data_IF_979868688317
#
_entry.id   IF_979868688317
#
_cell.length_a   1.000
_cell.length_b   1.000
_cell.length_c   1.000
_cell.angle_alpha   90.00
_cell.angle_beta   90.00
_cell.angle_gamma   90.00
#
_symmetry.space_group_name_H-M   'P 1'
#
loop_
_entity.id
_entity.type
_entity.pdbx_description
1 polymer ?
#
# COMPACT_ATOMS: atom_id res chain seq x y z
N UNK A 1 -12.70 3.62 5.18
CA UNK A 1 -11.64 4.35 5.09
C UNK A 1 -10.57 4.18 4.41
N UNK A 2 -8.88 3.86 4.82
CA UNK A 2 -8.33 3.14 4.33
C UNK A 2 -7.99 2.46 2.87
N UNK A 3 -9.16 1.54 3.11
CA UNK A 3 -9.61 0.95 1.84
C UNK A 3 -10.00 1.32 0.59
N UNK A 4 -10.79 2.72 0.74
CA UNK A 4 -11.65 3.88 -0.40
C UNK A 4 -10.32 4.11 -0.22
N UNK A 5 -9.18 4.66 0.07
CA UNK A 5 -7.94 5.74 -0.04
C UNK A 5 -7.13 4.87 -1.01
N UNK A 6 -6.98 2.98 -0.30
CA UNK A 6 -5.94 2.20 -1.72
C UNK A 6 -7.06 2.29 -3.24
N UNK A 7 -8.29 1.89 -3.14
CA UNK A 7 -9.06 2.35 -4.52
C UNK A 7 -9.23 3.07 -5.19
N UNK A 8 -9.04 4.34 -4.72
CA UNK A 8 -9.29 5.74 -5.47
C UNK A 8 -8.32 5.99 -5.92
N UNK A 9 -7.54 6.07 -5.76
CA UNK A 9 -5.33 6.12 -6.47
C UNK A 9 -6.10 7.20 -7.46
N UNK A 10 -6.15 8.51 -7.10
CA UNK A 10 -6.82 9.59 -7.70
C UNK A 10 -5.54 11.01 -7.38
N UNK A 11 -4.36 11.58 -8.52
CA UNK A 11 -3.95 12.50 -7.89
C UNK A 11 -4.70 14.00 -8.79
N UNK A 12 -4.77 15.63 -8.15
CA UNK A 12 -5.75 15.98 -8.56
C UNK A 12 -4.79 16.83 -9.20
N UNK A 13 -3.82 16.71 -9.10
CA UNK A 13 -2.48 17.37 -9.49
C UNK A 13 -2.44 17.52 -11.29
N UNK A 14 -2.70 15.94 -12.22
CA UNK A 14 -3.02 14.91 -13.06
C UNK A 14 -4.38 15.41 -13.60
N UNK A 15 -4.95 16.08 -13.02
CA UNK A 15 -6.33 15.64 -13.52
C UNK A 15 -6.91 14.36 -12.81
N UNK A 16 -6.24 13.84 -11.68
CA UNK A 16 -6.83 12.95 -11.10
C UNK A 16 -7.12 13.27 -9.53
N UNK A 17 -8.31 12.68 -8.66
CA UNK A 17 -8.60 13.29 -7.29
C UNK A 17 -7.58 12.37 -6.44
N UNK A 18 -7.02 13.27 -5.63
CA UNK A 18 -6.50 12.55 -4.48
C UNK A 18 -7.72 12.29 -3.66
N UNK A 19 -7.69 10.85 -2.95
CA UNK A 19 -8.76 10.42 -1.76
C UNK A 19 -8.11 11.26 -0.24
N UNK A 20 -9.25 11.63 0.00
CA UNK A 20 -9.36 12.95 1.34
C UNK A 20 -8.36 12.02 2.05
N UNK A 21 -7.46 12.48 3.13
CA UNK A 21 -7.09 12.00 4.04
C UNK A 21 -8.05 11.26 5.22
N UNK A 22 -7.92 10.06 5.60
CA UNK A 22 -9.50 10.03 6.36
C UNK A 22 -9.28 10.39 8.14
N UNK A 23 -10.66 10.84 7.82
CA UNK A 23 -10.80 11.64 9.28
C UNK A 23 -10.73 13.35 9.89
N UNK A 24 -10.10 14.22 8.64
CA UNK A 24 -9.85 15.66 9.27
C UNK A 24 -10.19 16.39 7.94
N UNK A 25 -10.18 16.06 6.99
CA UNK A 25 -10.62 17.03 5.96
C UNK A 25 -11.45 16.80 4.97
N UNK A 26 -12.59 16.10 5.39
CA UNK A 26 -13.85 15.42 4.50
C UNK A 26 -14.41 17.32 4.00
N UNK A 27 -13.56 17.62 3.14
CA UNK A 27 -14.78 18.64 2.43
C UNK A 27 -14.82 19.78 2.25
N UNK A 28 -14.38 20.61 3.75
CA UNK A 28 -14.30 22.01 3.34
C UNK A 28 -13.11 22.88 3.06
N UNK A 29 -13.24 23.69 1.69
CA UNK A 29 -12.37 24.23 1.32
C UNK A 29 -12.88 25.32 1.94
N UNK A 30 -12.01 26.00 3.45
CA UNK A 30 -12.01 27.91 2.85
C UNK A 30 -11.58 28.49 2.12
N UNK A 31 -12.09 29.27 1.20
CA UNK A 31 -11.38 30.47 0.05
C UNK A 31 -11.83 31.82 0.72
N UNK A 32 -10.44 32.40 1.43
CA UNK A 32 -10.75 33.26 1.89
C UNK A 32 -10.68 34.85 0.79
N UNK A 33 -11.72 35.44 0.19
CA UNK A 33 -11.46 36.30 -0.48
C UNK A 33 -11.34 37.30 0.31
N UNK A 34 -10.70 38.61 -0.24
CA UNK A 34 -10.16 39.97 0.35
C UNK A 34 -10.60 40.38 -0.70
N UNK A 35 -11.62 41.82 -0.52
CA UNK A 35 -12.50 42.89 -1.45
C UNK A 35 -11.58 44.08 -1.05
N UNK A 36 -10.83 44.36 -1.61
CA UNK A 36 -9.90 45.79 -1.53
C UNK A 36 -10.74 46.80 -1.28
N UNK A 37 -11.79 46.89 -1.67
CA UNK A 37 -12.62 48.02 -1.89
C UNK A 37 -13.36 48.20 -0.58
N UNK A 38 -13.70 47.28 0.35
CA UNK A 38 -14.28 46.87 1.40
C UNK A 38 -13.71 46.49 2.62
N UNK A 39 -12.32 46.52 2.73
CA UNK A 39 -11.36 45.98 3.75
C UNK A 39 -11.74 44.89 4.36
N UNK A 40 -13.07 43.91 3.50
CA UNK A 40 -13.18 42.73 4.10
C UNK A 40 -13.27 41.41 3.60
N UNK A 41 -12.37 40.61 4.49
CA UNK A 41 -12.40 39.71 4.16
C UNK A 41 -13.84 38.90 4.21
N UNK A 42 -13.88 37.65 3.43
CA UNK A 42 -14.76 37.07 2.93
C UNK A 42 -14.53 35.56 3.55
N UNK A 43 -15.11 34.94 3.92
CA UNK A 43 -14.65 33.30 3.99
C UNK A 43 -16.19 32.58 3.34
N UNK A 44 -15.66 32.30 2.29
CA UNK A 44 -16.34 31.44 1.19
C UNK A 44 -16.58 29.93 1.71
N UNK A 45 -17.57 29.30 2.50
CA UNK A 45 -17.22 27.93 2.90
C UNK A 45 -17.94 26.88 1.39
N UNK A 46 -16.58 26.78 0.78
CA UNK A 46 -17.14 25.67 -0.34
C UNK A 46 -17.19 24.69 0.02
N UNK A 47 -18.62 23.86 0.74
CA UNK A 47 -18.77 22.78 1.08
C UNK A 47 -18.09 21.82 -0.80
N UNK A 48 -16.99 21.16 -0.19
CA UNK A 48 -16.44 20.21 -1.07
C UNK A 48 -17.39 19.35 -1.57
N UNK A 49 -16.90 19.52 -2.57
CA UNK A 49 -17.65 18.17 -3.21
C UNK A 49 -17.32 16.73 -2.58
N UNK A 50 -17.11 16.61 -1.77
CA UNK A 50 -16.71 15.22 -1.13
C UNK A 50 -16.90 14.29 -1.33
N UNK A 51 -18.33 14.06 -1.93
CA UNK A 51 -18.32 12.39 -2.23
C UNK A 51 -19.43 12.07 -3.28
N UNK A 52 -20.37 13.14 -3.54
CA UNK A 52 -21.65 12.57 -4.47
C UNK A 52 -20.86 12.32 -5.81
N UNK A 53 -19.60 12.85 -6.43
CA UNK A 53 -19.56 12.64 -7.65
C UNK A 53 -18.72 10.74 -7.39
N UNK A 54 -17.88 10.50 -6.74
CA UNK A 54 -17.00 9.01 -6.41
C UNK A 54 -18.37 7.85 -6.67
N UNK A 55 -18.51 7.24 -8.04
CA UNK A 55 -19.38 6.85 -8.62
C UNK A 55 -17.88 5.08 -8.51
N UNK A 56 -18.18 3.97 -7.46
CA UNK A 56 -17.07 3.26 -7.09
C UNK A 56 -17.57 2.62 -8.24
N UNK A 57 -16.05 2.37 -9.38
CA UNK A 57 -16.67 1.37 -10.29
C UNK A 57 -17.27 -0.03 -9.68
N UNK A 58 -18.01 -0.80 -10.14
CA UNK A 58 -18.31 -2.28 -9.32
C UNK A 58 -17.18 -2.82 -9.44
N UNK A 59 -16.17 -3.30 -9.89
CA UNK A 59 -15.09 -4.30 -9.33
C UNK A 59 -14.30 -3.96 -8.37
N UNK A 60 -13.76 -2.53 -8.05
CA UNK A 60 -13.52 -2.14 -6.49
C UNK A 60 -14.46 -2.60 -5.42
N UNK A 61 -15.55 -2.24 -5.77
CA UNK A 61 -17.00 -2.38 -4.47
C UNK A 61 -16.93 -3.82 -4.47
N UNK A 62 -16.68 -4.57 -5.60
CA UNK A 62 -16.92 -6.44 -5.63
C UNK A 62 -15.35 -6.74 -4.31
N UNK A 63 -14.28 -6.11 -4.61
CA UNK A 63 -12.92 -6.17 -3.91
C UNK A 63 -13.09 -5.89 -2.56
N UNK A 64 -13.95 -4.34 -2.29
CA UNK A 64 -13.84 -4.68 -1.25
C UNK A 64 -14.89 -5.34 -0.10
N UNK A 65 -16.01 -6.04 -0.65
CA UNK A 65 -16.98 -7.15 -0.30
C UNK A 65 -16.12 -8.16 -0.02
N UNK A 66 -15.37 -8.72 -0.60
CA UNK A 66 -14.13 -9.74 -0.55
C UNK A 66 -13.73 -9.78 0.94
N UNK A 67 -12.90 -8.76 0.74
CA UNK A 67 -11.61 -8.64 2.14
C UNK A 67 -11.97 -7.73 3.19
N UNK A 68 -13.06 -7.13 2.95
CA UNK A 68 -14.15 -5.67 4.15
C UNK A 68 -13.92 -6.01 5.63
N UNK A 69 -13.74 -7.35 5.53
CA UNK A 69 -14.17 -7.76 7.05
C UNK A 69 -12.97 -8.39 7.39
N UNK A 70 -11.72 -8.92 6.88
CA UNK A 70 -10.32 -9.46 6.89
C UNK A 70 -9.47 -8.07 7.38
N UNK A 71 -9.57 -6.68 6.51
CA UNK A 71 -8.99 -5.61 7.02
C UNK A 71 -9.60 -4.65 7.90
N UNK A 72 -10.88 -5.16 8.08
CA UNK A 72 -11.09 -4.43 9.27
C UNK A 72 -11.16 -5.27 11.02
N UNK A 73 -11.03 -6.22 10.51
CA UNK A 73 -10.17 -7.52 11.78
C UNK A 73 -9.00 -6.55 11.83
N UNK A 74 -7.61 -6.84 11.04
CA UNK A 74 -6.66 -6.31 11.30
C UNK A 74 -6.50 -4.43 11.86
N UNK A 75 -7.33 -3.61 11.28
CA UNK A 75 -7.45 -2.69 11.41
C UNK A 75 -7.81 -2.23 12.87
N UNK A 76 -9.05 -2.79 13.70
CA UNK A 76 -9.76 -2.41 14.63
C UNK A 76 -10.15 -3.59 15.71
N UNK A 77 -9.89 -5.17 15.08
CA UNK A 77 -9.71 -5.82 16.23
C UNK A 77 -8.71 -5.58 17.06
N UNK A 78 -9.36 -7.05 18.27
CA UNK A 78 -8.09 -7.18 19.30
C UNK A 78 -6.96 -7.70 18.13
N UNK A 79 -5.99 -6.86 18.11
CA UNK A 79 -4.73 -7.40 17.70
C UNK A 79 -3.86 -7.67 18.28
N UNK A 80 -3.02 -9.11 18.09
CA UNK A 80 -1.67 -9.89 18.29
C UNK A 80 -0.86 -9.08 17.84
N UNK A 81 0.38 -9.27 17.98
CA UNK A 81 1.86 -8.58 18.00
C UNK A 81 1.72 -8.94 16.52
N UNK A 82 1.61 -9.98 15.91
CA UNK A 82 1.66 -9.87 14.65
C UNK A 82 0.65 -9.66 13.35
N UNK A 83 -0.73 -8.98 14.43
CA UNK A 83 -1.85 -8.12 13.50
C UNK A 83 -1.50 -6.98 13.55
N UNK A 84 -0.71 -6.54 14.86
CA UNK A 84 0.08 -4.93 14.71
C UNK A 84 0.88 -4.55 13.80
N UNK A 85 1.97 -5.51 13.38
CA UNK A 85 2.64 -5.46 12.36
C UNK A 85 1.95 -5.87 11.15
N UNK A 86 0.89 -6.58 10.81
CA UNK A 86 0.12 -6.39 9.56
C UNK A 86 -0.61 -5.09 9.56
N UNK A 87 -1.23 -4.81 10.43
CA UNK A 87 -1.55 -2.96 10.59
C UNK A 87 -0.81 -2.04 10.22
N UNK A 88 0.47 -1.88 10.71
CA UNK A 88 1.44 -1.15 10.66
C UNK A 88 1.55 -0.90 8.88
N UNK A 89 1.86 -2.30 8.52
CA UNK A 89 2.16 -2.22 6.71
C UNK A 89 0.58 -1.84 5.47
N UNK A 90 -0.36 -2.16 6.25
CA UNK A 90 -1.41 -1.64 5.49
C UNK A 90 -1.99 -0.05 5.79
N UNK A 91 -1.38 0.81 7.14
CA UNK A 91 -1.28 1.83 7.24
C UNK A 91 -0.08 2.74 6.47
N UNK A 92 1.30 2.00 6.32
CA UNK A 92 2.18 2.39 5.56
C UNK A 92 1.53 2.52 3.89
N UNK A 93 0.78 1.65 3.70
CA UNK A 93 0.50 1.00 2.07
C UNK A 93 -0.46 2.26 1.95
N UNK A 94 -1.19 2.46 2.63
CA UNK A 94 -2.09 3.81 2.72
C UNK A 94 -1.61 5.19 2.81
N UNK A 95 -0.96 5.58 3.59
CA UNK A 95 0.15 6.45 3.67
C UNK A 95 0.66 6.79 2.13
N UNK A 96 1.38 6.19 1.29
CA UNK A 96 2.15 6.30 0.23
C UNK A 96 1.05 7.17 -0.69
N UNK A 97 -0.54 6.84 -0.34
CA UNK A 97 -1.12 7.32 -1.55
C UNK A 97 -0.99 9.39 -1.53
N UNK A 98 -0.51 9.43 -0.12
CA UNK A 98 -0.20 10.58 -0.28
C UNK A 98 1.34 11.17 -0.38
N UNK A 99 2.00 10.23 -0.62
CA UNK A 99 3.41 10.62 -1.53
C UNK A 99 3.19 11.30 -2.46
N UNK A 100 3.44 12.49 -2.93
CA UNK A 100 3.26 12.98 -4.31
C UNK A 100 4.28 12.32 -5.36
N UNK A 101 6.02 12.01 -4.93
CA UNK A 101 7.25 12.11 -5.59
C UNK A 101 7.28 10.54 -5.50
N UNK A 102 6.94 10.26 -7.07
CA UNK A 102 7.09 8.62 -6.99
C UNK A 102 7.95 8.24 -6.56
N UNK A 103 9.43 8.79 -7.19
CA UNK A 103 10.56 8.53 -6.29
C UNK A 103 10.48 7.70 -4.73
N UNK A 104 10.13 8.64 -4.00
CA UNK A 104 9.77 8.50 -2.92
C UNK A 104 8.44 7.40 -2.05
N UNK A 105 7.77 7.51 -3.00
CA UNK A 105 6.64 6.40 -3.07
C UNK A 105 6.74 5.19 -3.02
N UNK A 106 7.87 4.88 -4.25
CA UNK A 106 7.74 3.68 -4.44
C UNK A 106 9.04 2.83 -3.52
N UNK A 107 9.96 4.24 -3.04
CA UNK A 107 11.00 3.77 -2.12
C UNK A 107 10.28 3.27 -0.95
N UNK A 108 9.54 4.32 -0.53
CA UNK A 108 8.36 3.83 0.52
C UNK A 108 7.88 2.32 0.72
N UNK A 109 7.12 1.72 -0.76
CA UNK A 109 6.61 0.86 -0.80
C UNK A 109 7.51 -0.21 -0.48
N UNK A 110 8.95 -0.11 -1.06
CA UNK A 110 9.93 -0.92 -0.94
C UNK A 110 10.45 -0.97 0.95
N UNK A 111 10.76 -0.40 1.16
CA UNK A 111 10.68 -0.07 2.73
C UNK A 111 9.38 -0.53 3.70
N UNK A 112 8.55 -0.47 2.71
CA UNK A 112 7.56 -0.97 3.54
C UNK A 112 7.04 -2.80 3.65
N UNK A 113 7.34 -2.96 2.25
CA UNK A 113 8.22 -4.44 2.31
C UNK A 113 9.08 -5.35 3.01
N UNK A 114 10.27 -4.58 3.02
CA UNK A 114 11.21 -4.94 3.94
C UNK A 114 11.12 -5.00 5.24
N UNK A 115 10.17 -4.25 5.73
CA UNK A 115 9.95 -4.17 6.98
C UNK A 115 8.69 -5.52 7.58
N UNK A 116 8.46 -6.06 6.77
CA UNK A 116 7.26 -6.84 7.17
C UNK A 116 7.74 -7.31 8.22
N UNK A 117 9.08 -8.84 8.33
CA UNK A 117 9.56 -9.09 9.50
C UNK A 117 10.42 -8.50 10.22
N UNK A 118 10.31 -7.33 10.83
CA UNK A 118 11.84 -6.65 11.71
C UNK A 118 12.89 -7.56 12.08
N UNK A 119 12.67 -8.71 12.93
CA UNK A 119 13.43 -9.72 12.65
C UNK A 119 14.71 -9.81 11.88
N UNK A 120 14.55 -9.94 10.83
CA UNK A 120 15.04 -10.34 9.57
C UNK A 120 15.97 -8.95 8.82
N UNK A 121 17.07 -8.74 9.25
CA UNK A 121 17.87 -7.90 8.65
C UNK A 121 18.04 -7.97 7.62
N UNK A 122 17.79 -9.31 7.10
CA UNK A 122 18.71 -10.18 5.59
C UNK A 122 16.93 -9.83 4.93
N UNK A 123 16.89 -8.97 3.98
CA UNK A 123 15.84 -8.93 3.13
C UNK A 123 15.75 -10.24 2.09
N UNK A 124 16.27 -11.17 1.68
CA UNK A 124 16.07 -12.22 1.06
C UNK A 124 15.33 -13.17 1.69
N UNK A 125 15.30 -13.09 3.41
CA UNK A 125 14.50 -13.91 4.03
C UNK A 125 13.19 -13.31 4.05
N UNK A 126 13.06 -12.36 4.00
CA UNK A 126 11.98 -11.66 3.89
C UNK A 126 10.62 -12.17 2.27
N UNK A 127 11.35 -11.54 1.66
CA UNK A 127 11.37 -12.10 0.13
C UNK A 127 10.75 -13.27 0.07
N UNK A 128 11.62 -14.60 0.51
CA UNK A 128 11.47 -15.69 0.72
C UNK A 128 10.17 -16.15 1.35
N UNK A 129 10.02 -15.28 2.82
CA UNK A 129 8.75 -15.49 3.95
C UNK A 129 7.58 -15.46 3.24
N UNK A 130 7.55 -14.04 2.31
CA UNK A 130 6.19 -13.33 1.76
C UNK A 130 5.61 -14.61 0.92
N UNK A 131 7.29 -14.50 -0.27
CA UNK A 131 6.31 -15.31 -1.63
C UNK A 131 5.80 -16.67 -1.01
N UNK A 132 6.58 -17.33 -0.38
CA UNK A 132 6.37 -18.78 0.20
C UNK A 132 4.88 -18.47 1.30
N UNK A 133 4.65 -17.53 1.60
CA UNK A 133 3.11 -17.42 2.09
C UNK A 133 2.01 -17.29 1.35
N UNK A 134 2.40 -16.40 0.12
CA UNK A 134 1.22 -16.38 -1.00
C UNK A 134 1.01 -17.44 -2.06
N UNK A 135 2.02 -18.06 -2.45
CA UNK A 135 2.03 -18.62 -3.76
C UNK A 135 1.74 -20.11 -3.07
N UNK A 136 0.81 -20.38 -4.07
CA UNK A 136 -0.14 -21.65 -3.99
C UNK A 136 0.58 -22.97 -4.47
N UNK A 137 1.99 -22.74 -5.73
CA UNK A 137 2.63 -23.74 -5.96
C UNK A 137 4.44 -23.54 -6.06
N UNK A 138 5.17 -24.43 -6.75
CA UNK A 138 6.57 -23.92 -6.58
C UNK A 138 6.80 -23.23 -7.87
N UNK A 139 6.13 -23.13 -9.03
CA UNK A 139 6.18 -22.34 -10.24
C UNK A 139 5.62 -20.66 -9.99
N UNK A 140 4.96 -20.78 -9.39
CA UNK A 140 4.05 -19.16 -8.63
C UNK A 140 5.19 -18.49 -7.90
N UNK A 141 5.94 -19.31 -6.91
CA UNK A 141 6.57 -19.17 -6.10
C UNK A 141 7.76 -18.44 -6.51
N UNK A 142 8.50 -19.34 -7.45
CA UNK A 142 9.50 -19.21 -8.60
C UNK A 142 9.62 -17.66 -9.29
N UNK A 143 8.05 -17.26 -10.20
CA UNK A 143 7.45 -16.26 -11.14
C UNK A 143 7.67 -15.21 -10.04
N UNK A 144 6.42 -15.27 -8.78
CA UNK A 144 6.87 -13.90 -7.56
C UNK A 144 7.86 -13.61 -7.55
N UNK A 145 8.46 -14.71 -6.82
CA UNK A 145 10.03 -13.75 -6.31
C UNK A 145 11.07 -13.45 -7.39
N UNK A 146 11.19 -14.14 -8.47
CA UNK A 146 11.95 -13.94 -9.56
C UNK A 146 11.27 -12.24 -10.35
N UNK A 147 9.87 -11.92 -10.47
CA UNK A 147 9.69 -10.57 -10.74
C UNK A 147 9.36 -9.39 -9.72
N UNK A 148 9.75 -9.88 -8.04
CA UNK A 148 9.94 -8.91 -6.87
C UNK A 148 11.49 -8.28 -7.09
N UNK A 149 12.40 -9.68 -7.48
CA UNK A 149 14.21 -9.15 -7.81
C UNK A 149 13.94 -8.39 -8.87
N UNK A 150 13.45 -8.93 -9.82
CA UNK A 150 13.90 -7.69 -11.05
C UNK A 150 13.46 -6.29 -10.93
N UNK A 151 12.17 -6.10 -9.95
CA UNK A 151 11.60 -4.80 -9.78
C UNK A 151 12.68 -4.25 -8.73
N UNK A 152 12.93 -4.97 -7.75
CA UNK A 152 14.22 -4.58 -6.74
C UNK A 152 15.28 -4.41 -7.24
N UNK A 153 15.83 -4.72 -8.29
CA UNK A 153 17.53 -4.48 -9.21
C UNK A 153 17.04 -3.13 -10.68
N UNK A 154 15.84 -3.40 -10.62
CA UNK A 154 15.48 -2.04 -11.82
C UNK A 154 15.24 -0.80 -11.16
N UNK A 155 15.00 -0.68 -9.61
CA UNK A 155 14.35 0.36 -9.12
C UNK A 155 14.68 0.86 -8.02
N UNK A 156 14.61 -0.30 -6.35
CA UNK A 156 15.06 0.03 -5.52
C UNK A 156 16.59 0.35 -5.20
N UNK A 157 17.01 -0.52 -5.68
CA UNK A 157 18.59 -0.66 -5.84
C UNK A 157 19.47 1.15 -6.34
N UNK A 158 19.22 1.00 -7.74
CA UNK A 158 19.28 2.62 -8.81
C UNK A 158 18.66 3.83 -7.58
N UNK A 159 18.07 3.69 -6.63
CA UNK A 159 17.45 5.06 -5.90
C UNK A 159 18.14 5.06 -4.96
N UNK A 160 18.04 3.73 -3.92
CA UNK A 160 18.91 3.68 -2.40
C UNK A 160 20.22 4.24 -2.62
N UNK A 161 20.98 3.24 -3.80
CA UNK A 161 22.22 3.56 -3.61
C UNK A 161 22.69 4.66 -4.87
N UNK A 162 22.39 4.71 -5.51
CA UNK A 162 22.61 5.19 -6.57
C UNK A 162 22.18 6.92 -6.94
N UNK A 163 21.29 7.07 -5.79
CA UNK A 163 20.59 8.07 -5.74
C UNK A 163 20.08 8.90 -6.90
N UNK A 164 19.38 7.44 -7.81
CA UNK A 164 18.64 8.40 -8.78
C UNK A 164 17.36 8.53 -8.70
N UNK A 165 16.67 9.26 -9.30
CA UNK A 165 14.98 9.23 -9.52
C UNK A 165 14.43 8.50 -10.07
N UNK A 166 13.38 8.06 -9.80
CA UNK A 166 12.39 6.83 -10.66
C UNK A 166 12.42 7.38 -12.19
N UNK A 167 12.40 8.44 -12.42
CA UNK A 167 12.18 9.11 -14.11
C UNK A 167 13.03 9.07 -14.76
N UNK A 168 14.49 8.91 -14.09
CA UNK A 168 15.94 8.39 -14.67
C UNK A 168 16.08 7.04 -15.41
N UNK A 169 15.16 6.12 -14.30
CA UNK A 169 15.21 4.91 -15.00
C UNK A 169 13.69 4.25 -15.82
N UNK A 170 13.05 5.19 -15.60
CA UNK A 170 11.84 4.46 -15.92
C UNK A 170 10.79 5.82 -16.27
N UNK A 171 10.67 6.13 -17.67
CA UNK A 171 9.94 7.48 -18.41
C UNK A 171 8.87 7.23 -18.13
N UNK A 172 7.83 6.16 -18.29
CA UNK A 172 6.43 6.12 -18.47
C UNK A 172 6.12 5.42 -17.16
N UNK A 173 5.19 6.66 -16.60
CA UNK A 173 4.07 6.87 -15.56
C UNK A 173 3.49 5.78 -15.07
N UNK A 174 2.90 4.95 -16.65
CA UNK A 174 1.78 3.78 -16.17
C UNK A 174 2.99 2.87 -15.74
N UNK A 175 3.98 2.31 -16.45
CA UNK A 175 4.89 1.29 -16.10
C UNK A 175 5.09 1.59 -13.99
N UNK A 176 5.51 2.82 -14.04
CA UNK A 176 5.50 2.86 -12.57
C UNK A 176 4.39 3.09 -11.54
N UNK A 177 3.19 2.86 -12.09
CA UNK A 177 2.29 2.81 -11.56
C UNK A 177 2.06 1.70 -11.49
N UNK A 178 2.00 0.78 -12.11
CA UNK A 178 2.34 -0.87 -12.05
C UNK A 178 3.04 -1.46 -11.09
N UNK A 179 3.84 -1.00 -11.13
CA UNK A 179 5.09 -1.01 -9.92
C UNK A 179 4.53 -1.14 -8.71
N UNK A 180 4.13 0.44 -8.45
CA UNK A 180 4.04 0.70 -7.25
C UNK A 180 2.42 -0.44 -7.08
N UNK A 181 1.58 -0.51 -7.82
CA UNK A 181 0.35 -1.35 -7.82
C UNK A 181 0.91 -3.02 -7.28
N UNK A 182 1.52 -3.36 -7.58
CA UNK A 182 1.94 -4.55 -7.36
C UNK A 182 2.60 -4.60 -6.05
N UNK A 183 3.55 -3.83 -5.69
CA UNK A 183 4.13 -3.88 -4.29
C UNK A 183 2.96 -4.21 -3.29
N UNK A 184 1.93 -2.83 -3.53
CA UNK A 184 0.87 -2.72 -2.40
C UNK A 184 0.10 -3.72 -2.25
N UNK A 185 -0.42 -4.75 -3.52
CA UNK A 185 -1.17 -5.60 -3.28
C UNK A 185 -0.40 -6.99 -2.72
N UNK A 186 1.02 -6.86 -3.14
CA UNK A 186 1.67 -8.13 -2.57
C UNK A 186 1.78 -7.54 -0.99
N UNK A 187 2.33 -6.71 -0.30
CA UNK A 187 2.02 -6.51 0.73
C UNK A 187 0.63 -6.72 1.36
N UNK A 188 -0.30 -6.20 0.79
CA UNK A 188 -2.13 -6.26 1.79
C UNK A 188 -2.29 -7.71 1.06
N UNK A 189 -2.24 -8.79 0.37
CA UNK A 189 -2.21 -10.02 0.31
C UNK A 189 -1.63 -10.85 1.38
N UNK A 190 -0.18 -10.53 1.95
CA UNK A 190 0.60 -11.27 2.79
C UNK A 190 -0.55 -11.00 4.14
N UNK A 191 -0.33 -9.77 4.28
CA UNK A 191 -1.13 -9.21 5.64
C UNK A 191 -2.52 -9.57 5.59
N UNK A 192 -3.68 -9.65 4.76
CA UNK A 192 -4.69 -10.81 4.39
C UNK A 192 -4.04 -12.28 4.56
N UNK A 193 -3.59 -12.87 4.22
CA UNK A 193 -3.27 -14.44 4.52
C UNK A 193 -2.79 -14.54 5.83
N UNK A 194 -1.89 -13.68 6.03
CA UNK A 194 -1.13 -13.92 7.73
C UNK A 194 -2.74 -13.91 8.51
N UNK A 195 -3.27 -13.16 8.86
CA UNK A 195 -4.32 -12.68 9.56
C UNK A 195 -5.32 -13.67 8.91
N UNK A 196 -5.77 -14.17 8.00
CA UNK A 196 -6.46 -15.39 7.93
C UNK A 196 -5.88 -16.99 8.40
N UNK A 197 -4.73 -17.09 8.64
CA UNK A 197 -4.20 -18.28 9.59
C UNK A 197 -4.45 -18.00 10.56
N UNK A 198 -4.53 -16.79 11.54
CA UNK A 198 -4.73 -16.76 12.86
C UNK A 198 -3.51 -17.06 13.69
N UNK A 199 -2.33 -16.51 12.84
CA UNK A 199 -0.74 -16.46 13.36
C UNK A 199 -0.42 -15.35 14.53
N UNK A 200 -0.64 -15.63 15.51
CA UNK A 200 0.04 -14.58 16.64
C UNK A 200 0.70 -14.34 17.18
N UNK A 201 1.68 -15.04 16.72
CA UNK A 201 3.31 -15.41 17.18
C UNK A 201 4.02 -15.97 16.74
N UNK A 202 5.58 -14.98 16.39
CA UNK A 202 6.88 -15.35 15.73
C UNK A 202 6.77 -16.87 15.45
N UNK A 203 6.82 -17.45 16.60
CA UNK A 203 6.92 -19.46 16.16
C UNK A 203 6.04 -20.13 15.48
N UNK A 204 4.31 -19.12 15.41
CA UNK A 204 3.57 -19.95 15.07
C UNK A 204 3.64 -19.57 13.13
N UNK A 205 3.94 -18.13 12.92
CA UNK A 205 4.52 -18.06 11.51
C UNK A 205 5.70 -18.95 10.84
N UNK A 206 6.79 -18.63 11.87
CA UNK A 206 7.92 -19.93 11.44
C UNK A 206 7.43 -21.09 11.23
N UNK A 207 6.41 -21.91 12.09
CA UNK A 207 6.15 -23.27 11.85
C UNK A 207 5.47 -23.38 10.92
N UNK A 208 4.65 -22.44 10.85
CA UNK A 208 3.67 -22.45 9.25
C UNK A 208 4.17 -22.34 7.69
N UNK A 209 5.14 -20.95 7.99
CA UNK A 209 6.62 -20.85 7.06
C UNK A 209 7.10 -22.66 6.48
N UNK A 210 7.69 -23.18 7.26
CA UNK A 210 8.35 -24.02 7.64
C UNK A 210 7.73 -25.23 6.53
N UNK A 211 6.20 -25.70 7.16
CA UNK A 211 5.86 -26.33 6.44
C UNK A 211 5.39 -26.31 4.81
N UNK A 212 5.18 -25.05 4.88
CA UNK A 212 4.58 -24.22 3.17
C UNK A 212 5.98 -24.58 2.83
N UNK A 213 6.94 -23.96 3.04
CA UNK A 213 8.02 -24.75 2.15
C UNK A 213 8.37 -25.87 1.76
N UNK A 214 8.46 -26.72 2.61
CA UNK A 214 8.38 -28.12 2.11
C UNK A 214 7.37 -28.72 1.44
N UNK A 215 5.96 -28.18 1.44
CA UNK A 215 4.67 -28.59 0.34
C UNK A 215 5.78 -27.85 -0.95
N UNK A 216 5.76 -26.65 -0.98
CA UNK A 216 6.19 -26.09 -2.19
C UNK A 216 7.78 -26.78 -2.73
N UNK A 217 8.51 -27.20 -1.88
CA UNK A 217 9.95 -28.05 -2.56
C UNK A 217 10.90 -26.57 -2.45
N UNK A 218 10.94 -25.52 -1.81
CA UNK A 218 11.64 -24.72 -2.12
C UNK A 218 12.35 -24.51 -0.68
#
# INVERSE_FOLDING_TARGET
CLYYDMLSGGDILNGEVLPPKVGIQAGIRAIYEFVEDKEELYLQYVPGRVFSEYQIPPEPYQCIQIYKDDIYQILFGNANYIDDLCKRSLVNVCETEYIRDWTQRISYLFDTFDGIDPRNYNKEKVIKLVFTMLSIDKTDYLQNKKKYEQLKNKYRNPILHGGKSIFEIESNINEIKKVGLYLQNTIVDYCIKIHSLSISTWEELDNVYRVKQRSLKV
#
